data_IF_448091597300
#
_entry.id   IF_448091597300
#
_cell.length_a   1.000
_cell.length_b   1.000
_cell.length_c   1.000
_cell.angle_alpha   90.00
_cell.angle_beta   90.00
_cell.angle_gamma   90.00
#
_symmetry.space_group_name_H-M   'P 1'
#
loop_
_entity.id
_entity.type
_entity.pdbx_description
1 polymer ?
#
# COMPACT_ATOMS: atom_id res chain seq x y z
N UNK A 1 11.87 8.98 5.02
CA UNK A 1 11.25 9.85 3.76
C UNK A 1 9.96 8.79 3.74
N UNK A 2 8.49 9.42 3.16
CA UNK A 2 7.60 9.32 3.24
C UNK A 2 7.19 8.02 1.85
N UNK A 3 6.64 7.19 1.67
CA UNK A 3 6.55 6.53 0.33
C UNK A 3 5.34 6.88 0.02
N UNK A 4 4.92 7.31 -1.17
CA UNK A 4 3.62 7.54 -1.73
C UNK A 4 4.00 7.13 -3.12
N UNK A 5 2.92 6.25 -3.73
CA UNK A 5 3.54 5.42 -4.74
C UNK A 5 2.72 6.31 -6.11
N UNK A 6 1.51 7.01 -5.65
CA UNK A 6 0.38 7.81 -6.51
C UNK A 6 -0.24 9.12 -5.64
N UNK A 7 -0.43 10.13 -6.37
CA UNK A 7 -1.23 10.94 -5.58
C UNK A 7 -2.16 11.50 -6.55
N UNK A 8 -3.46 12.10 -5.82
CA UNK A 8 -4.37 12.82 -6.77
C UNK A 8 -5.45 13.47 -5.86
N UNK A 9 -5.70 14.42 -7.33
CA UNK A 9 -6.55 15.50 -6.62
C UNK A 9 -8.21 15.58 -7.07
N UNK A 10 -8.86 14.82 -6.93
CA UNK A 10 -10.24 15.00 -7.29
C UNK A 10 -11.47 15.32 -6.80
N UNK A 11 -12.28 16.24 -7.20
CA UNK A 11 -13.52 16.88 -6.61
C UNK A 11 -13.23 16.79 -5.45
N UNK A 12 -12.68 18.09 -5.28
CA UNK A 12 -11.80 19.07 -4.02
C UNK A 12 -11.57 18.12 -2.93
N UNK A 13 -10.60 16.85 -3.28
CA UNK A 13 -11.01 15.27 -1.95
C UNK A 13 -9.42 15.44 -2.26
N UNK A 14 -8.20 15.03 -1.69
CA UNK A 14 -7.29 14.62 -2.14
C UNK A 14 -6.62 13.05 -1.66
N UNK A 15 -6.34 12.04 -2.76
CA UNK A 15 -6.57 10.76 -2.27
C UNK A 15 -4.69 10.29 -2.76
N UNK A 16 -4.37 9.14 -2.32
CA UNK A 16 -3.05 8.85 -2.00
C UNK A 16 -3.38 7.11 -2.37
N UNK A 17 -2.62 6.68 -3.23
CA UNK A 17 -2.69 5.04 -3.65
C UNK A 17 -1.25 4.61 -3.04
N UNK A 18 -1.34 3.25 -2.40
CA UNK A 18 -0.04 2.55 -1.99
C UNK A 18 -0.02 1.81 -2.33
N UNK A 19 1.21 0.72 -2.77
CA UNK A 19 1.16 -0.56 -2.87
C UNK A 19 2.45 -1.16 -2.18
N UNK A 20 1.47 -2.09 -1.66
CA UNK A 20 2.40 -2.20 -0.22
C UNK A 20 3.10 -3.87 -0.79
N UNK A 21 4.59 -4.20 -0.11
CA UNK A 21 5.18 -5.09 -0.34
C UNK A 21 5.83 -5.63 0.91
N UNK A 22 5.60 -6.96 1.23
CA UNK A 22 5.69 -7.64 2.51
C UNK A 22 7.35 -7.21 3.62
N UNK A 23 8.41 -6.36 2.41
CA UNK A 23 9.30 -5.74 2.98
C UNK A 23 8.78 -4.59 3.90
N UNK A 24 8.08 -3.66 3.61
CA UNK A 24 7.13 -2.46 4.36
C UNK A 24 6.74 -2.87 5.87
N UNK A 25 6.83 -4.38 6.06
CA UNK A 25 6.29 -4.72 7.55
C UNK A 25 6.90 -5.70 8.21
N UNK A 26 7.90 -6.42 7.17
CA UNK A 26 8.86 -7.30 7.67
C UNK A 26 10.80 -7.11 7.38
N UNK A 27 11.33 -7.69 8.08
CA UNK A 27 12.94 -7.96 7.89
C UNK A 27 13.05 -9.04 7.12
N UNK A 28 13.92 -8.80 6.35
CA UNK A 28 14.14 -10.50 5.80
C UNK A 28 15.35 -10.64 6.59
N UNK A 29 14.91 -12.28 7.42
CA UNK A 29 16.07 -12.95 8.15
C UNK A 29 16.62 -13.82 7.48
N UNK A 30 16.53 -14.71 6.60
CA UNK A 30 16.89 -15.40 5.45
C UNK A 30 16.62 -15.37 4.13
N UNK A 31 17.59 -15.34 3.39
CA UNK A 31 17.86 -15.18 2.11
C UNK A 31 18.25 -16.17 1.30
N UNK A 32 17.50 -17.19 0.63
CA UNK A 32 18.19 -17.91 -0.06
C UNK A 32 17.55 -18.21 -1.13
N UNK A 33 18.13 -19.00 -2.32
CA UNK A 33 17.82 -19.25 -3.88
C UNK A 33 16.30 -19.34 -4.05
N UNK A 34 15.61 -20.06 -2.83
CA UNK A 34 14.57 -20.80 -3.04
C UNK A 34 13.58 -20.38 -2.55
N UNK A 35 13.75 -19.89 -0.87
CA UNK A 35 12.88 -18.99 -0.36
C UNK A 35 13.66 -17.83 0.75
N UNK A 36 12.69 -16.83 0.53
CA UNK A 36 13.14 -15.97 1.56
C UNK A 36 12.18 -16.56 2.97
N UNK A 37 13.10 -16.01 4.17
CA UNK A 37 12.05 -15.85 5.33
C UNK A 37 11.68 -14.43 5.57
N UNK A 38 10.71 -14.32 6.22
CA UNK A 38 10.51 -12.78 6.68
C UNK A 38 9.41 -13.11 8.04
N UNK A 39 10.67 -12.41 9.14
CA UNK A 39 9.65 -11.80 10.20
C UNK A 39 9.36 -10.46 10.49
N UNK A 40 8.10 -10.86 11.60
CA UNK A 40 7.70 -9.10 11.19
C UNK A 40 8.19 -8.56 12.43
N UNK A 41 8.24 -7.42 11.63
CA UNK A 41 9.20 -5.75 12.47
C UNK A 41 8.22 -4.91 12.82
N UNK A 42 8.61 -4.81 14.48
CA UNK A 42 7.49 -4.13 14.83
C UNK A 42 7.74 -2.40 14.83
N UNK A 43 8.80 -2.04 14.08
CA UNK A 43 9.97 -0.94 14.02
C UNK A 43 9.05 -0.30 12.61
N UNK A 44 9.02 -1.56 11.50
CA UNK A 44 8.67 -0.86 10.62
C UNK A 44 7.26 -1.19 10.40
N UNK A 45 6.34 -1.75 10.80
CA UNK A 45 4.86 -1.61 11.19
C UNK A 45 4.52 0.02 11.95
N UNK A 46 5.54 0.18 12.78
CA UNK A 46 4.91 1.56 13.51
C UNK A 46 5.48 2.48 12.77
N UNK A 47 5.90 2.48 12.36
CA UNK A 47 6.34 3.53 11.43
C UNK A 47 5.16 3.90 10.35
N UNK A 48 4.82 2.97 9.62
CA UNK A 48 3.32 2.48 8.24
C UNK A 48 2.50 3.03 8.98
N UNK A 49 2.19 2.37 10.64
CA UNK A 49 0.76 3.49 11.83
C UNK A 49 1.31 4.70 11.44
N UNK A 50 2.79 5.16 11.88
CA UNK A 50 2.25 6.84 11.74
C UNK A 50 2.40 7.61 10.54
N UNK A 51 2.87 6.50 9.55
CA UNK A 51 2.37 7.51 8.08
C UNK A 51 1.17 7.77 7.79
N UNK A 52 0.04 6.43 8.17
CA UNK A 52 -1.21 6.57 7.77
C UNK A 52 -1.95 7.69 9.00
N UNK A 53 -1.34 7.84 9.91
CA UNK A 53 -1.80 8.69 11.09
C UNK A 53 -1.89 10.12 10.97
N UNK A 54 -0.60 10.58 9.65
CA UNK A 54 -0.50 11.56 9.54
C UNK A 54 -1.20 11.80 8.12
N UNK A 55 -1.52 10.94 7.19
CA UNK A 55 -2.45 11.44 5.95
C UNK A 55 -3.75 11.43 6.21
N UNK A 56 -4.09 10.83 7.21
CA UNK A 56 -5.57 10.78 8.07
C UNK A 56 -5.91 12.29 8.72
N UNK A 57 -4.60 12.65 9.76
CA UNK A 57 -4.48 14.30 9.72
C UNK A 57 -4.74 15.26 8.83
N UNK A 58 -3.89 14.46 7.74
CA UNK A 58 -4.25 15.90 6.58
C UNK A 58 -4.95 15.38 5.66
N UNK A 59 -6.28 14.91 5.84
CA UNK A 59 -7.02 14.66 4.95
C UNK A 59 -7.10 14.05 4.04
N UNK A 60 -6.42 12.89 3.82
CA UNK A 60 -5.77 11.83 2.86
C UNK A 60 -6.81 10.92 2.66
N UNK A 61 -7.42 10.43 1.73
CA UNK A 61 -7.98 8.91 1.62
C UNK A 61 -7.04 8.20 1.22
N UNK A 62 -6.85 7.31 1.57
CA UNK A 62 -5.67 6.14 1.21
C UNK A 62 -6.62 5.12 0.52
N UNK A 63 -6.01 4.99 -0.31
CA UNK A 63 -5.77 3.30 -0.57
C UNK A 63 -4.89 2.84 -1.10
N UNK A 64 -4.77 1.53 -0.53
CA UNK A 64 -3.96 0.38 -0.40
C UNK A 64 -4.20 -0.96 -1.35
N UNK A 65 -3.41 -1.16 -1.79
CA UNK A 65 -3.74 -2.64 -2.57
C UNK A 65 -2.02 -3.43 -2.64
N UNK A 66 -1.79 -4.66 -2.29
CA UNK A 66 -1.01 -5.69 -2.13
C UNK A 66 -0.35 -5.38 -3.05
N UNK A 67 1.18 -4.88 -3.81
CA UNK A 67 2.01 -5.55 -4.33
C UNK A 67 1.66 -6.98 -5.12
N UNK A 68 1.59 -8.12 -4.11
CA UNK A 68 1.27 -9.21 -4.88
C UNK A 68 0.29 -10.01 -5.13
N UNK A 69 -0.93 -8.82 -4.89
CA UNK A 69 -2.74 -9.01 -5.64
C UNK A 69 -2.37 -8.29 -7.30
N UNK A 70 -1.47 -7.09 -7.39
CA UNK A 70 -0.98 -6.54 -8.45
C UNK A 70 0.04 -7.52 -9.24
N UNK A 71 0.45 -8.70 -8.74
CA UNK A 71 1.30 -9.85 -9.74
C UNK A 71 0.39 -11.05 -10.05
N UNK A 72 -1.02 -11.24 -9.39
CA UNK A 72 -1.83 -12.13 -9.57
C UNK A 72 -2.33 -12.43 -11.05
N UNK A 73 -3.27 -12.68 -11.56
CA UNK A 73 -4.25 -13.01 -12.61
C UNK A 73 -4.59 -11.75 -12.94
N UNK A 74 -5.44 -11.30 -14.14
CA UNK A 74 -5.93 -10.26 -14.69
C UNK A 74 -7.33 -9.68 -13.78
N UNK A 75 -7.93 -10.96 -13.68
CA UNK A 75 -9.05 -10.34 -13.11
C UNK A 75 -9.02 -9.82 -11.48
N UNK A 76 -8.21 -10.55 -10.69
CA UNK A 76 -7.32 -9.82 -9.41
C UNK A 76 -7.41 -7.80 -9.42
N UNK A 77 -6.36 -8.39 -11.02
CA UNK A 77 -6.07 -6.46 -10.95
C UNK A 77 -7.55 -5.45 -11.57
N UNK A 78 -8.60 -6.29 -12.65
CA UNK A 78 -9.24 -5.64 -12.98
C UNK A 78 -10.45 -5.55 -11.28
N UNK A 79 -10.76 -6.07 -10.44
CA UNK A 79 -11.25 -5.86 -9.86
C UNK A 79 -10.85 -5.47 -8.29
N UNK A 80 -9.50 -4.82 -8.50
CA UNK A 80 -9.13 -3.34 -7.74
C UNK A 80 -9.32 -2.13 -8.88
N UNK A 81 -9.16 -2.12 -9.71
CA UNK A 81 -9.37 -1.29 -10.57
C UNK A 81 -10.73 -0.94 -10.78
N UNK A 82 -12.02 -1.34 -10.28
CA UNK A 82 -13.41 -1.17 -10.24
C UNK A 82 -13.22 -0.79 -8.64
N UNK A 83 -12.79 -1.17 -7.29
CA UNK A 83 -12.75 -0.95 -6.23
C UNK A 83 -12.24 0.46 -6.05
N UNK A 84 -10.96 0.86 -6.85
CA UNK A 84 -10.37 2.18 -6.74
C UNK A 84 -11.50 3.25 -7.83
N UNK A 85 -11.95 2.71 -8.88
CA UNK A 85 -13.24 3.63 -9.49
C UNK A 85 -14.31 4.02 -8.48
N UNK A 86 -14.67 2.97 -7.62
CA UNK A 86 -16.10 3.40 -6.89
C UNK A 86 -15.09 4.04 -5.52
N UNK A 87 -13.97 4.14 -5.27
CA UNK A 87 -13.45 5.05 -3.77
C UNK A 87 -12.91 6.16 -4.40
N UNK A 88 -13.15 6.79 -5.77
CA UNK A 88 -12.39 7.45 -6.66
C UNK A 88 -14.05 8.61 -6.56
N UNK A 89 -15.08 7.73 -6.62
CA UNK A 89 -16.90 8.28 -6.86
C UNK A 89 -16.27 8.57 -8.40
N UNK A 90 -15.75 7.86 -9.26
CA UNK A 90 -15.79 7.78 -10.83
C UNK A 90 -16.50 7.01 -11.31
#
# INVERSE_FOLDING_TARGET
MYRVDFAAFWKDKRYVVLVDDISHYADIVTRDDKLSRWDASEEKYSKRLKEDRKLRKENWHVFRVSNWELKQDEEIVQAILQDLRDFLDF
#
